data_IF_826482779718
#
_entry.id   IF_826482779718
#
_cell.length_a   1.000
_cell.length_b   1.000
_cell.length_c   1.000
_cell.angle_alpha   90.00
_cell.angle_beta   90.00
_cell.angle_gamma   90.00
#
_symmetry.space_group_name_H-M   'P 1'
#
loop_
_entity.id
_entity.type
_entity.pdbx_description
1 polymer ?
#
# COMPACT_ATOMS: atom_id res chain seq x y z
N UNK A 1 -17.40 -29.41 5.79
CA UNK A 1 -16.41 -28.05 5.81
C UNK A 1 -15.35 -28.59 4.99
N UNK A 2 -15.05 -28.37 3.80
CA UNK A 2 -13.85 -28.53 3.26
C UNK A 2 -12.72 -27.93 3.69
N UNK A 3 -11.62 -28.76 4.23
CA UNK A 3 -10.04 -27.96 4.84
C UNK A 3 -9.74 -26.91 4.13
N UNK A 4 -8.95 -25.84 4.39
CA UNK A 4 -8.81 -24.68 3.34
C UNK A 4 -6.86 -25.35 3.50
N UNK A 5 -6.70 -26.41 3.40
CA UNK A 5 -5.89 -27.06 2.70
C UNK A 5 -5.80 -27.16 1.23
N UNK A 6 -6.73 -27.29 1.00
CA UNK A 6 -7.03 -27.88 -0.96
C UNK A 6 -7.13 -26.21 -1.59
N UNK A 7 -7.10 -25.29 -1.43
CA UNK A 7 -6.63 -24.03 -2.04
C UNK A 7 -5.98 -22.74 -1.72
N UNK A 8 -5.64 -22.10 -2.43
CA UNK A 8 -4.42 -20.56 -2.09
C UNK A 8 -5.77 -19.72 -1.66
N UNK A 9 -5.79 -18.66 -0.86
CA UNK A 9 -6.46 -17.86 0.00
C UNK A 9 -6.14 -16.40 -0.63
N UNK A 10 -7.74 -16.05 -1.43
CA UNK A 10 -7.07 -14.55 -1.83
C UNK A 10 -7.62 -13.37 -0.93
N UNK A 11 -6.84 -12.38 -1.20
CA UNK A 11 -6.68 -11.22 -0.36
C UNK A 11 -6.49 -9.94 -1.42
N UNK A 12 -6.85 -8.76 -0.74
CA UNK A 12 -6.31 -7.69 -1.87
C UNK A 12 -5.35 -6.62 -0.68
N UNK A 13 -5.33 -5.22 -0.97
CA UNK A 13 -4.01 -4.59 0.23
C UNK A 13 -4.63 -3.38 0.98
N UNK A 14 -6.25 -3.84 0.63
CA UNK A 14 -6.61 -2.86 1.56
C UNK A 14 -7.72 -1.46 0.74
N UNK A 15 -7.15 -0.36 0.55
CA UNK A 15 -7.98 0.54 -0.28
C UNK A 15 -8.84 -0.01 -1.22
N UNK A 16 -10.48 0.48 -1.31
CA UNK A 16 -11.39 0.34 -2.69
C UNK A 16 -12.09 1.48 -2.94
N UNK A 17 -12.64 1.34 -4.01
CA UNK A 17 -13.25 2.59 -4.29
C UNK A 17 -14.69 2.84 -3.67
N UNK A 18 -14.16 3.95 -2.75
CA UNK A 18 -15.44 4.48 -1.96
C UNK A 18 -16.44 5.22 -2.59
N UNK A 19 -17.88 4.75 -1.67
CA UNK A 19 -19.05 5.81 -2.77
C UNK A 19 -19.33 7.34 -2.79
N UNK A 20 -20.11 7.10 -3.79
CA UNK A 20 -19.88 8.91 -3.86
C UNK A 20 -20.31 9.98 -2.51
N UNK A 21 -21.11 9.30 -1.90
CA UNK A 21 -22.14 9.97 -0.38
C UNK A 21 -21.03 9.95 0.22
N UNK A 22 -20.01 8.84 0.84
CA UNK A 22 -19.08 8.71 1.76
C UNK A 22 -17.87 9.92 1.55
N UNK A 23 -17.89 9.98 0.05
CA UNK A 23 -16.76 11.02 -0.67
C UNK A 23 -16.89 12.33 -0.76
N UNK A 24 -18.49 12.54 -0.41
CA UNK A 24 -18.84 13.94 -0.09
C UNK A 24 -18.72 14.46 1.75
N UNK A 25 -18.53 13.88 2.70
CA UNK A 25 -18.29 13.60 3.74
C UNK A 25 -17.12 13.59 4.14
N UNK A 26 -16.04 13.09 3.37
CA UNK A 26 -14.70 12.99 3.39
C UNK A 26 -13.97 14.15 3.02
N UNK A 27 -14.67 15.05 1.82
CA UNK A 27 -14.21 16.06 1.69
C UNK A 27 -14.60 17.52 3.00
N UNK A 28 -15.54 17.34 3.40
CA UNK A 28 -16.14 18.49 4.24
C UNK A 28 -14.79 18.11 5.78
N UNK A 29 -14.60 16.95 5.97
CA UNK A 29 -13.84 16.40 7.27
C UNK A 29 -11.99 17.14 6.59
N UNK A 30 -12.22 17.11 5.20
CA UNK A 30 -10.79 17.23 5.03
C UNK A 30 -10.70 18.85 4.84
N UNK A 31 -11.69 19.88 4.44
CA UNK A 31 -11.97 21.33 4.57
C UNK A 31 -12.22 21.79 5.68
N UNK A 32 -12.49 20.84 6.72
CA UNK A 32 -12.97 21.37 8.39
C UNK A 32 -14.07 22.07 8.32
N UNK A 33 -15.11 21.57 7.05
CA UNK A 33 -16.43 22.38 7.23
C UNK A 33 -17.35 20.90 8.34
N UNK A 34 -18.46 21.84 8.40
CA UNK A 34 -19.15 21.42 9.45
C UNK A 34 -20.09 20.28 8.36
N UNK A 35 -20.47 19.08 9.56
CA UNK A 35 -21.16 18.06 8.64
C UNK A 35 -21.95 17.40 9.78
N UNK A 36 -23.55 16.58 9.49
CA UNK A 36 -24.02 15.81 10.91
C UNK A 36 -22.87 14.76 10.61
N UNK A 37 -22.79 14.55 12.01
CA UNK A 37 -21.58 13.77 12.28
C UNK A 37 -23.05 12.21 12.45
N UNK A 38 -23.85 12.09 12.98
CA UNK A 38 -24.39 10.86 12.87
C UNK A 38 -24.99 10.58 11.72
N UNK A 39 -25.36 11.43 10.23
CA UNK A 39 -25.29 10.64 9.33
C UNK A 39 -24.09 10.45 8.29
N UNK A 40 -22.47 10.75 9.07
CA UNK A 40 -21.56 10.32 8.33
C UNK A 40 -21.29 9.17 9.11
N UNK A 41 -21.56 8.78 10.40
CA UNK A 41 -21.38 7.43 11.25
C UNK A 41 -22.18 6.17 10.43
N UNK A 42 -23.47 6.53 10.17
CA UNK A 42 -24.40 5.90 9.17
C UNK A 42 -23.83 5.56 8.08
N UNK A 43 -23.38 6.51 6.72
CA UNK A 43 -23.37 6.11 6.09
C UNK A 43 -21.63 5.39 5.63
N UNK A 44 -21.01 5.53 6.56
CA UNK A 44 -19.61 5.12 6.89
C UNK A 44 -19.90 3.18 7.24
N UNK A 45 -20.39 2.97 8.01
CA UNK A 45 -21.09 1.88 8.35
C UNK A 45 -22.00 1.04 7.55
N UNK A 46 -23.02 1.78 6.82
CA UNK A 46 -23.56 1.12 5.87
C UNK A 46 -22.92 0.70 4.55
N UNK A 47 -21.37 1.44 4.29
CA UNK A 47 -20.46 1.47 2.88
C UNK A 47 -19.40 0.40 3.06
N UNK A 48 -19.40 0.14 4.32
CA UNK A 48 -18.27 -0.93 4.99
C UNK A 48 -19.01 -2.28 4.81
N UNK A 49 -20.34 -2.47 5.51
CA UNK A 49 -21.23 -3.47 5.14
C UNK A 49 -21.49 -3.63 4.04
N UNK A 50 -21.36 -2.96 2.76
CA UNK A 50 -21.52 -2.89 1.25
C UNK A 50 -20.33 -3.64 0.72
N UNK A 51 -19.50 -2.95 1.23
CA UNK A 51 -17.89 -2.89 0.44
C UNK A 51 -17.57 -4.43 0.97
N UNK A 52 -17.80 -5.20 2.28
CA UNK A 52 -17.51 -6.52 2.73
C UNK A 52 -18.40 -7.50 2.11
N UNK A 53 -19.65 -7.05 1.85
CA UNK A 53 -20.72 -8.29 1.20
C UNK A 53 -19.88 -8.12 -0.05
N UNK A 54 -19.47 -6.94 -0.93
CA UNK A 54 -19.07 -7.42 -2.47
C UNK A 54 -18.02 -8.11 -2.80
N UNK A 55 -17.14 -7.93 -1.69
CA UNK A 55 -15.56 -8.57 -1.39
C UNK A 55 -16.10 -10.30 -1.47
N UNK A 56 -16.97 -10.48 -0.56
CA UNK A 56 -17.32 -11.80 -0.08
C UNK A 56 -18.22 -12.90 -1.39
N UNK A 57 -18.77 -11.98 -1.81
CA UNK A 57 -19.56 -12.03 -3.18
C UNK A 57 -18.27 -12.32 -4.62
N UNK A 58 -17.29 -11.46 -4.64
CA UNK A 58 -16.26 -11.41 -5.49
C UNK A 58 -15.42 -12.61 -4.67
N UNK A 59 -15.64 -13.24 -4.27
CA UNK A 59 -14.75 -14.82 -3.51
C UNK A 59 -13.46 -14.36 -2.66
N UNK A 60 -13.41 -13.04 -2.56
CA UNK A 60 -12.21 -12.55 -1.40
C UNK A 60 -12.58 -13.74 0.33
N UNK A 61 -11.49 -14.47 0.18
CA UNK A 61 -11.21 -14.90 1.73
C UNK A 61 -11.02 -13.94 3.10
N UNK A 62 -10.09 -13.10 2.59
CA UNK A 62 -9.66 -12.52 3.95
C UNK A 62 -10.10 -10.90 3.50
N UNK A 63 -10.89 -10.43 4.07
CA UNK A 63 -11.68 -8.81 3.66
C UNK A 63 -11.30 -7.91 4.12
N UNK A 64 -11.35 -6.90 4.19
CA UNK A 64 -11.01 -5.32 4.85
C UNK A 64 -12.29 -4.60 4.69
N UNK A 65 -11.99 -3.45 5.25
CA UNK A 65 -13.39 -2.56 5.79
C UNK A 65 -13.25 -1.15 4.49
N UNK A 66 -12.00 -1.64 3.36
CA UNK A 66 -11.78 -0.81 2.07
C UNK A 66 -10.90 0.52 2.46
N UNK A 67 -10.77 0.55 3.76
CA UNK A 67 -10.34 1.84 4.40
C UNK A 67 -10.74 3.00 4.08
N UNK A 68 -11.87 2.53 4.19
CA UNK A 68 -13.91 4.08 3.80
C UNK A 68 -13.11 4.75 5.21
N UNK A 69 -13.40 4.69 6.32
CA UNK A 69 -12.94 5.54 7.54
C UNK A 69 -11.49 6.29 7.28
N UNK A 70 -10.89 5.93 7.06
CA UNK A 70 -9.50 6.45 6.59
C UNK A 70 -9.74 7.72 5.70
N UNK A 71 -9.38 9.04 5.60
CA UNK A 71 -9.82 9.89 5.05
C UNK A 71 -8.90 9.79 3.21
N UNK A 72 -8.33 11.07 2.57
CA UNK A 72 -8.09 10.92 1.76
C UNK A 72 -6.57 10.19 1.24
N UNK A 73 -5.94 9.78 2.21
CA UNK A 73 -4.40 9.38 2.94
C UNK A 73 -4.44 8.25 3.47
N UNK A 74 -4.16 6.87 2.88
CA UNK A 74 -3.65 5.22 4.16
C UNK A 74 -2.97 6.04 5.14
N UNK A 75 -2.29 6.40 4.71
CA UNK A 75 -0.92 6.96 6.01
C UNK A 75 -1.47 8.32 7.10
N UNK A 76 -1.64 9.33 6.24
CA UNK A 76 -2.05 10.49 7.46
C UNK A 76 -3.13 10.64 8.19
N UNK A 77 -3.68 9.66 7.63
CA UNK A 77 -5.24 9.38 8.80
C UNK A 77 -4.45 8.91 10.78
N UNK A 78 -3.54 8.85 10.68
CA UNK A 78 -2.61 8.55 11.90
C UNK A 78 -2.26 10.04 12.84
N UNK A 79 -2.73 10.71 12.20
CA UNK A 79 -2.35 11.87 12.70
C UNK A 79 -3.23 12.50 13.49
N UNK A 80 -4.44 12.39 12.95
CA UNK A 80 -5.85 12.51 14.02
C UNK A 80 -6.29 11.56 15.26
N UNK A 81 -5.04 10.39 15.08
CA UNK A 81 -5.14 9.54 16.39
C UNK A 81 -4.09 10.44 17.60
N UNK A 82 -2.83 11.09 16.65
CA UNK A 82 -1.91 11.52 17.65
C UNK A 82 -1.84 12.94 18.54
N UNK A 83 -1.41 12.86 19.41
CA UNK A 83 -1.85 14.35 20.34
C UNK A 83 -0.05 14.92 20.11
N UNK A 84 0.73 15.60 20.29
CA UNK A 84 2.19 16.47 20.24
C UNK A 84 2.31 17.00 18.88
N UNK A 85 1.21 17.05 17.77
CA UNK A 85 1.61 17.33 16.57
C UNK A 85 1.15 18.74 16.27
N UNK A 86 1.65 19.32 15.67
CA UNK A 86 1.65 20.66 14.66
C UNK A 86 1.60 20.99 13.30
N UNK A 87 0.81 21.22 12.78
CA UNK A 87 1.14 21.87 11.27
C UNK A 87 1.31 22.94 10.98
N UNK A 88 2.60 23.47 10.28
CA UNK A 88 2.86 24.99 9.91
C UNK A 88 3.52 25.16 8.36
N UNK A 89 3.18 26.21 8.10
CA UNK A 89 4.00 26.18 6.78
C UNK A 89 5.13 25.94 7.02
N UNK A 90 6.57 25.61 6.15
CA UNK A 90 7.75 25.79 5.69
C UNK A 90 8.24 26.95 6.02
N UNK A 91 9.37 26.90 6.59
CA UNK A 91 10.00 28.46 6.47
C UNK A 91 10.92 28.47 5.26
N UNK A 92 11.55 29.52 4.81
CA UNK A 92 12.27 29.76 3.33
C UNK A 92 13.57 28.74 3.87
N UNK A 93 14.25 28.75 5.09
CA UNK A 93 15.41 27.93 5.19
C UNK A 93 14.91 26.52 5.40
N UNK A 94 13.81 26.06 5.65
CA UNK A 94 13.23 24.25 5.36
C UNK A 94 13.11 24.14 3.58
N UNK A 95 12.16 24.95 3.41
CA UNK A 95 12.01 24.72 2.13
C UNK A 95 13.50 25.04 0.87
N UNK A 96 14.55 24.88 1.69
CA UNK A 96 15.81 24.41 0.91
C UNK A 96 16.29 23.12 1.17
N UNK A 97 15.62 22.80 1.87
CA UNK A 97 15.73 20.68 2.40
C UNK A 97 14.87 19.68 1.68
N UNK A 98 15.96 19.40 0.86
CA UNK A 98 15.54 18.67 -0.15
C UNK A 98 14.37 17.39 0.03
N UNK A 99 14.94 17.17 1.17
CA UNK A 99 13.81 15.87 2.39
C UNK A 99 12.88 16.41 2.82
N UNK A 100 12.50 17.92 3.13
CA UNK A 100 11.63 18.24 3.17
C UNK A 100 10.43 18.98 2.78
N UNK A 101 10.10 18.37 1.17
CA UNK A 101 9.61 18.56 -0.03
C UNK A 101 8.60 17.40 -0.08
N UNK A 102 7.55 17.05 -0.06
CA UNK A 102 6.65 16.28 -0.30
C UNK A 102 6.51 15.66 -1.86
N UNK A 103 7.21 15.06 -2.71
CA UNK A 103 7.78 15.24 -3.59
C UNK A 103 9.04 15.20 -4.33
N UNK A 104 9.73 15.39 -5.45
CA UNK A 104 10.95 14.80 -5.91
C UNK A 104 10.91 13.19 -6.05
N UNK A 105 12.49 13.16 -6.43
CA UNK A 105 13.15 11.49 -6.42
C UNK A 105 13.35 11.53 -8.02
N UNK A 106 14.09 10.75 -8.04
CA UNK A 106 15.19 10.58 -9.79
C UNK A 106 13.85 10.28 -10.45
N UNK A 107 12.36 9.95 -10.18
CA UNK A 107 11.48 9.13 -11.48
C UNK A 107 10.84 10.83 -11.89
N UNK A 108 10.62 11.63 -11.13
CA UNK A 108 10.23 13.22 -11.39
C UNK A 108 11.03 14.12 -12.25
N UNK A 109 12.66 13.41 -12.03
CA UNK A 109 13.67 14.08 -12.93
C UNK A 109 13.71 13.53 -14.33
N UNK A 110 13.66 12.01 -14.16
CA UNK A 110 13.02 11.00 -15.49
C UNK A 110 11.58 11.58 -16.48
N UNK A 111 10.85 12.06 -15.88
CA UNK A 111 9.81 11.43 -16.35
C UNK A 111 8.76 12.78 -16.12
N UNK A 112 9.18 14.35 -16.39
CA UNK A 112 9.07 15.72 -16.16
C UNK A 112 7.20 15.78 -16.78
N UNK A 113 7.31 15.33 -17.75
CA UNK A 113 6.05 15.71 -18.55
C UNK A 113 4.81 15.05 -17.83
N UNK A 114 4.88 13.48 -17.15
CA UNK A 114 4.09 12.73 -16.65
C UNK A 114 3.89 14.40 -15.30
N UNK A 115 4.62 14.10 -14.40
CA UNK A 115 4.23 14.84 -12.95
C UNK A 115 3.67 16.02 -13.46
N UNK A 116 3.53 17.47 -14.38
CA UNK A 116 2.99 18.34 -14.78
C UNK A 116 1.94 18.04 -14.84
N UNK A 117 1.48 16.97 -15.85
CA UNK A 117 0.39 16.80 -16.03
C UNK A 117 -0.58 15.96 -14.45
N UNK A 118 0.18 15.56 -13.90
CA UNK A 118 -0.64 14.73 -12.50
C UNK A 118 -0.66 15.81 -11.36
N UNK A 119 0.75 16.65 -11.53
CA UNK A 119 0.32 17.68 -10.25
C UNK A 119 -0.36 18.58 -11.12
N UNK A 120 -1.12 18.93 -11.98
CA UNK A 120 -1.79 19.72 -12.18
C UNK A 120 -3.41 19.41 -12.16
N UNK A 121 -3.76 17.88 -12.29
CA UNK A 121 -5.20 17.27 -12.25
C UNK A 121 -5.21 16.68 -10.31
N UNK A 122 -3.78 16.13 -9.87
CA UNK A 122 -4.28 16.43 -8.66
C UNK A 122 -3.90 17.12 -7.68
N UNK A 123 -4.23 18.21 -7.71
CA UNK A 123 -4.19 19.35 -6.75
C UNK A 123 -2.75 19.40 -5.92
N UNK A 124 -2.03 18.45 -5.72
CA UNK A 124 -0.86 18.01 -5.15
C UNK A 124 -0.09 19.26 -4.70
N UNK A 125 0.40 20.30 -6.01
CA UNK A 125 0.96 21.62 -5.42
C UNK A 125 -0.24 22.63 -4.68
N UNK A 126 -1.36 22.51 -4.53
CA UNK A 126 -2.18 23.15 -3.01
C UNK A 126 -1.55 22.37 -2.01
N UNK A 127 -1.50 21.42 -1.69
CA UNK A 127 -0.95 21.14 -0.35
C UNK A 127 0.39 20.97 0.05
N UNK A 128 1.28 21.47 -0.57
CA UNK A 128 2.62 21.90 -0.83
C UNK A 128 3.30 23.09 0.12
N UNK A 129 3.76 22.84 0.53
CA UNK A 129 4.27 24.10 1.29
C UNK A 129 3.95 24.40 3.13
N UNK A 130 3.33 22.94 3.42
CA UNK A 130 3.25 22.92 4.69
C UNK A 130 3.92 21.68 5.27
N UNK A 131 4.47 21.57 6.76
CA UNK A 131 4.91 20.55 7.41
C UNK A 131 4.33 20.17 8.61
N UNK A 132 4.38 19.07 8.49
CA UNK A 132 4.19 17.98 10.74
C UNK A 132 5.42 18.83 11.49
N UNK A 133 5.00 18.82 12.07
CA UNK A 133 6.17 19.81 13.35
C UNK A 133 5.81 18.45 14.71
N UNK A 134 6.39 17.89 15.00
CA UNK A 134 6.55 16.94 16.63
C UNK A 134 6.69 17.86 17.41
N UNK A 135 5.77 18.80 18.28
CA UNK A 135 6.27 19.74 19.28
C UNK A 135 6.19 19.35 20.63
N UNK A 136 5.55 18.43 20.94
CA UNK A 136 5.20 17.75 22.49
C UNK A 136 5.49 15.82 22.29
N UNK A 137 5.50 15.42 23.41
CA UNK A 137 4.66 13.97 23.94
C UNK A 137 4.23 13.42 22.74
N UNK A 138 4.37 12.48 21.90
CA UNK A 138 3.22 11.84 20.95
C UNK A 138 2.16 11.09 22.10
N UNK A 139 0.74 10.95 22.37
CA UNK A 139 0.13 10.20 23.10
C UNK A 139 -0.97 9.76 21.56
N UNK A 140 -1.75 8.75 21.70
CA UNK A 140 -2.55 8.07 21.65
C UNK A 140 -4.21 7.90 21.35
N UNK A 141 -4.80 8.19 20.28
CA UNK A 141 -6.53 7.92 20.85
C UNK A 141 -6.73 7.08 20.19
N UNK A 142 -7.67 5.57 20.42
CA UNK A 142 -8.48 4.53 20.20
C UNK A 142 -9.23 4.80 19.55
N UNK A 143 -9.91 5.87 19.63
CA UNK A 143 -11.46 5.97 19.61
C UNK A 143 -12.37 5.64 18.17
N UNK A 144 -10.68 6.05 17.24
CA UNK A 144 -11.30 5.82 15.46
C UNK A 144 -10.95 4.11 15.17
N UNK A 145 -9.72 3.80 15.73
CA UNK A 145 -9.62 2.34 15.69
C UNK A 145 -10.73 1.64 16.07
N UNK A 146 -11.19 1.72 17.34
CA UNK A 146 -12.52 1.33 17.67
C UNK A 146 -13.34 1.35 17.51
N UNK A 147 -13.96 2.35 16.01
CA UNK A 147 -15.16 2.64 15.48
C UNK A 147 -14.59 1.89 14.21
N UNK A 148 -13.91 1.58 13.56
CA UNK A 148 -13.39 0.76 12.61
C UNK A 148 -13.83 -0.44 12.57
N UNK A 149 -13.08 -1.22 13.61
CA UNK A 149 -13.22 -2.58 14.41
C UNK A 149 -14.41 -2.24 14.33
N UNK A 150 -15.39 -2.40 15.20
CA UNK A 150 -16.62 -2.38 15.17
C UNK A 150 -17.32 -2.77 13.85
N UNK A 151 -17.04 -1.81 13.13
CA UNK A 151 -17.87 -1.72 11.58
C UNK A 151 -17.41 -2.51 10.58
N UNK A 152 -16.13 -3.21 10.98
CA UNK A 152 -15.28 -4.40 9.84
C UNK A 152 -16.14 -5.64 11.05
N UNK A 153 -16.08 -5.74 12.31
CA UNK A 153 -16.76 -7.01 12.64
C UNK A 153 -18.03 -7.42 12.62
N UNK A 154 -19.24 -6.15 12.10
CA UNK A 154 -20.27 -6.39 12.21
C UNK A 154 -20.83 -6.38 10.98
N UNK A 155 -20.09 -6.14 10.05
CA UNK A 155 -20.11 -6.76 8.41
C UNK A 155 -19.35 -7.59 7.98
N UNK A 156 -18.82 -8.87 8.66
CA UNK A 156 -18.06 -9.73 8.60
C UNK A 156 -18.79 -10.79 8.99
N UNK A 157 -19.47 -10.44 10.32
CA UNK A 157 -20.22 -11.42 10.95
C UNK A 157 -21.34 -11.67 10.10
N UNK A 158 -21.85 -11.19 8.60
CA UNK A 158 -22.57 -11.20 8.24
C UNK A 158 -22.45 -12.14 6.94
N UNK A 159 -21.22 -12.49 6.61
CA UNK A 159 -20.77 -13.08 5.19
C UNK A 159 -19.88 -14.68 5.84
N UNK A 160 -19.83 -15.52 4.81
CA UNK A 160 -18.85 -16.25 5.01
C UNK A 160 -17.12 -16.44 4.69
N UNK A 161 -16.88 -15.57 5.08
CA UNK A 161 -15.44 -15.00 4.79
C UNK A 161 -14.57 -15.74 5.82
N UNK A 162 -13.26 -16.33 5.35
CA UNK A 162 -12.15 -16.88 6.00
C UNK A 162 -11.44 -15.82 7.30
N UNK A 163 -11.70 -14.61 6.96
CA UNK A 163 -11.06 -13.50 8.03
C UNK A 163 -11.13 -12.51 7.60
N UNK A 164 -10.69 -11.40 8.31
CA UNK A 164 -10.53 -9.90 8.13
C UNK A 164 -9.38 -8.94 8.81
N UNK A 165 -8.92 -7.91 7.49
CA UNK A 165 -7.94 -7.60 8.30
C UNK A 165 -8.15 -5.71 8.11
N UNK A 166 -7.36 -5.10 9.17
CA UNK A 166 -7.08 -3.91 8.94
C UNK A 166 -5.81 -3.11 8.37
N UNK A 167 -5.79 -2.47 7.47
CA UNK A 167 -4.22 -2.09 7.27
C UNK A 167 -4.56 -0.83 8.55
N UNK A 168 -3.11 -0.90 8.27
CA UNK A 168 -2.59 0.18 9.83
C UNK A 168 -1.06 0.98 9.33
N UNK A 169 -0.56 1.94 9.18
CA UNK A 169 0.47 2.49 8.82
C UNK A 169 1.97 2.08 9.34
N UNK A 170 2.93 2.00 8.70
CA UNK A 170 4.36 1.56 9.36
C UNK A 170 4.79 2.69 10.04
N UNK A 171 6.06 2.58 10.95
CA UNK A 171 6.54 3.31 11.72
C UNK A 171 7.37 4.42 10.37
N UNK A 172 7.80 4.36 9.32
CA UNK A 172 8.59 4.82 8.06
C UNK A 172 7.64 5.76 7.78
N UNK A 173 6.46 5.05 7.60
CA UNK A 173 5.00 5.45 6.37
C UNK A 173 4.40 6.62 7.64
N UNK A 174 4.34 6.42 8.61
CA UNK A 174 3.43 7.40 9.78
C UNK A 174 3.87 8.86 9.64
N UNK A 175 4.85 9.31 10.42
CA UNK A 175 5.34 10.88 10.07
C UNK A 175 6.61 10.98 9.34
N UNK A 176 6.40 11.01 7.79
CA UNK A 176 7.39 11.25 7.08
C UNK A 176 7.89 11.88 6.66
N UNK A 177 9.05 12.57 7.16
CA UNK A 177 9.63 13.84 6.58
C UNK A 177 9.35 15.28 7.61
N UNK A 178 8.41 14.13 8.89
CA UNK A 178 7.91 15.17 10.26
C UNK A 178 9.28 16.01 11.10
N UNK A 179 9.23 17.42 11.35
CA UNK A 179 10.36 17.57 12.04
C UNK A 179 10.36 17.63 13.39
N UNK A 180 11.49 17.32 13.90
CA UNK A 180 11.31 16.79 15.74
C UNK A 180 11.81 18.64 16.57
N UNK A 181 10.75 18.61 17.20
CA UNK A 181 11.52 19.97 17.69
C UNK A 181 11.23 19.52 19.46
N UNK A 182 10.81 18.35 19.79
CA UNK A 182 10.84 17.94 20.94
C UNK A 182 11.66 16.76 21.66
N UNK A 183 11.89 15.81 20.83
CA UNK A 183 12.34 14.88 20.97
C UNK A 183 13.62 15.07 20.89
N UNK A 184 15.21 14.59 21.79
CA UNK A 184 16.54 14.90 22.26
C UNK A 184 16.62 14.34 20.27
N UNK A 185 17.03 13.14 19.94
CA UNK A 185 17.17 12.26 18.68
C UNK A 185 15.87 11.66 17.91
N UNK A 186 16.30 11.60 17.07
CA UNK A 186 15.24 10.51 15.74
C UNK A 186 14.62 9.57 16.35
N UNK A 187 15.74 8.71 16.89
CA UNK A 187 15.41 7.08 17.55
C UNK A 187 14.58 7.35 18.67
N UNK A 188 14.60 8.20 19.18
CA UNK A 188 13.69 8.70 20.67
C UNK A 188 12.32 8.92 20.52
N UNK A 189 11.98 9.97 18.93
CA UNK A 189 10.93 10.32 18.52
C UNK A 189 10.45 8.87 17.81
N UNK A 190 10.88 7.73 17.32
CA UNK A 190 10.74 6.99 16.26
C UNK A 190 10.12 5.68 17.70
N UNK A 191 10.74 5.61 18.45
CA UNK A 191 10.56 4.42 19.59
C UNK A 191 8.90 5.50 20.38
N UNK A 192 9.03 6.30 20.87
CA UNK A 192 8.35 6.80 20.83
C UNK A 192 6.46 6.84 20.21
N UNK A 193 6.59 6.54 18.83
CA UNK A 193 5.83 6.80 17.86
C UNK A 193 5.49 5.29 17.84
N UNK A 194 6.43 4.23 17.81
CA UNK A 194 6.25 3.20 18.33
C UNK A 194 5.28 2.68 18.91
N UNK A 195 5.56 3.06 20.39
CA UNK A 195 4.76 3.05 21.40
C UNK A 195 3.44 3.49 20.85
N UNK A 196 2.85 4.82 20.24
CA UNK A 196 1.58 5.03 20.07
C UNK A 196 1.09 3.59 18.97
N UNK A 197 2.23 3.59 17.79
CA UNK A 197 1.56 3.25 16.71
C UNK A 197 0.78 0.91 17.64
N UNK A 198 2.04 0.74 18.17
CA UNK A 198 1.28 -0.46 19.37
C UNK A 198 0.27 -0.67 19.84
N UNK A 199 -0.48 0.55 20.25
CA UNK A 199 -1.88 0.37 20.78
C UNK A 199 -2.89 0.21 20.07
N UNK A 200 -2.55 0.91 18.36
CA UNK A 200 -3.23 0.48 17.26
C UNK A 200 -3.24 -1.18 16.94
N UNK A 201 -2.33 -1.40 16.85
CA UNK A 201 -1.82 -2.62 16.18
C UNK A 201 -2.32 -3.81 17.06
N UNK A 202 -1.79 -3.38 18.13
CA UNK A 202 -2.40 -4.90 19.54
C UNK A 202 -4.19 -4.55 19.21
N UNK A 203 -4.70 -3.44 19.43
CA UNK A 203 -6.18 -3.27 19.00
C UNK A 203 -6.90 -4.07 18.18
N UNK A 204 -5.89 -3.93 17.20
CA UNK A 204 -6.87 -4.94 15.38
C UNK A 204 -6.33 -6.26 16.02
N UNK A 205 -5.95 -6.65 16.61
CA UNK A 205 -4.97 -8.22 16.69
C UNK A 205 -5.96 -8.65 17.96
N UNK A 206 -6.27 -7.97 19.35
CA UNK A 206 -6.85 -7.95 20.32
C UNK A 206 -8.39 -8.40 19.35
N UNK A 207 -8.88 -8.13 18.69
CA UNK A 207 -10.11 -7.79 18.20
C UNK A 207 -10.00 -9.30 17.56
N UNK A 208 -9.41 -10.05 16.92
CA UNK A 208 -9.44 -11.26 16.25
C UNK A 208 -9.06 -10.90 14.79
N UNK A 209 -8.67 -9.68 14.15
CA UNK A 209 -8.66 -9.63 12.84
C UNK A 209 -6.78 -9.66 12.82
N UNK A 210 -6.62 -9.51 10.92
CA UNK A 210 -5.25 -9.61 10.85
C UNK A 210 -4.46 -8.20 10.83
N UNK A 211 -3.31 -7.46 11.64
CA UNK A 211 -2.84 -6.36 11.33
C UNK A 211 -1.72 -6.38 10.16
N UNK A 212 -2.33 -5.54 9.14
CA UNK A 212 -1.55 -5.33 8.33
C UNK A 212 -0.95 -3.87 7.93
N UNK A 213 0.54 -4.03 8.68
CA UNK A 213 0.95 -2.91 8.38
C UNK A 213 1.90 -2.68 6.89
N UNK A 214 1.50 -1.38 6.46
CA UNK A 214 1.69 -0.58 5.33
C UNK A 214 3.06 0.68 4.95
N UNK A 215 3.62 -0.13 4.14
CA UNK A 215 4.86 1.17 4.08
C UNK A 215 5.36 1.38 2.62
N UNK A 216 5.17 2.37 2.09
CA UNK A 216 5.64 3.10 0.85
C UNK A 216 6.46 3.72 1.01
N UNK A 217 7.03 4.15 2.43
CA UNK A 217 7.69 5.40 2.61
C UNK A 217 9.60 4.79 2.85
N UNK A 218 9.64 3.48 2.86
CA UNK A 218 10.96 2.89 2.86
C UNK A 218 11.37 2.45 1.39
N UNK A 219 10.46 2.29 0.83
CA UNK A 219 10.97 2.12 -1.09
C UNK A 219 11.45 3.74 -1.66
N UNK A 220 10.25 4.25 -1.02
CA UNK A 220 10.14 6.12 -1.51
C UNK A 220 11.71 7.09 -1.11
N UNK A 221 12.05 6.49 -0.14
CA UNK A 221 12.96 7.08 0.48
C UNK A 221 14.50 7.14 -0.33
N UNK A 222 13.91 5.72 -0.43
CA UNK A 222 15.68 5.36 -1.46
C UNK A 222 15.63 6.33 -2.44
N UNK A 223 14.61 6.55 -3.25
CA UNK A 223 14.34 7.23 -4.88
C UNK A 223 15.36 8.68 -4.25
N UNK A 224 14.86 9.31 -3.14
CA UNK A 224 15.61 10.31 -2.31
C UNK A 224 16.81 10.54 -2.05
N UNK A 225 17.13 9.02 -1.16
CA UNK A 225 17.88 9.61 -0.47
C UNK A 225 19.28 9.21 -1.04
N UNK A 226 19.37 8.34 -2.16
CA UNK A 226 19.93 7.65 -3.20
C UNK A 226 19.72 7.84 -4.47
N UNK A 227 21.23 8.74 -5.05
CA UNK A 227 21.40 9.85 -4.76
C UNK A 227 21.22 10.88 -4.15
N UNK A 228 21.75 11.75 -3.29
CA UNK A 228 23.63 11.53 -3.07
C UNK A 228 23.94 10.75 -1.67
N UNK A 229 23.24 10.30 -1.39
CA UNK A 229 23.94 9.21 -0.34
C UNK A 229 23.59 8.09 -0.41
N UNK A 230 24.71 7.16 -0.09
CA UNK A 230 25.26 5.31 -0.38
C UNK A 230 24.07 4.78 -0.09
N UNK A 231 23.83 4.05 -0.88
CA UNK A 231 23.15 2.56 -0.42
C UNK A 231 23.41 2.13 1.34
N UNK A 232 24.49 2.37 1.84
CA UNK A 232 25.00 2.19 3.05
C UNK A 232 24.32 2.64 4.10
N UNK A 233 24.27 4.18 3.88
CA UNK A 233 23.73 5.13 4.38
C UNK A 233 22.11 4.78 4.35
N UNK A 234 21.80 4.50 3.47
CA UNK A 234 20.17 4.39 3.27
C UNK A 234 19.37 3.33 4.23
N UNK A 235 20.75 2.39 4.52
CA UNK A 235 20.02 0.77 4.94
C UNK A 235 20.63 1.17 6.35
N UNK A 236 21.32 1.85 6.73
CA UNK A 236 21.12 2.63 8.17
C UNK A 236 19.65 3.40 9.02
N UNK A 237 19.70 4.56 8.00
CA UNK A 237 18.27 4.94 7.93
C UNK A 237 17.01 4.11 7.77
N UNK A 238 17.12 2.83 7.22
CA UNK A 238 15.78 1.96 7.09
C UNK A 238 15.91 1.05 8.22
N UNK A 239 17.13 0.71 8.88
CA UNK A 239 17.11 -0.50 10.21
C UNK A 239 17.01 0.54 11.22
N UNK A 240 16.65 1.81 11.10
CA UNK A 240 16.04 2.17 12.51
C UNK A 240 14.86 2.19 12.77
N UNK A 241 14.35 2.65 11.39
CA UNK A 241 12.86 2.01 10.99
C UNK A 241 12.09 1.10 11.20
N UNK A 242 12.69 -0.29 10.52
CA UNK A 242 12.71 -1.61 11.40
C UNK A 242 12.45 -1.90 12.44
N UNK A 243 13.73 -1.53 13.25
CA UNK A 243 13.48 -1.34 14.72
C UNK A 243 12.40 -1.01 15.67
N UNK A 244 12.27 0.74 14.97
CA UNK A 244 11.27 0.73 15.46
C UNK A 244 9.83 -0.19 15.24
N UNK A 245 9.79 -0.50 14.19
CA UNK A 245 8.33 -1.16 13.43
C UNK A 245 8.59 -2.26 14.39
N UNK A 246 9.84 -3.29 14.70
CA UNK A 246 9.71 -4.36 15.73
C UNK A 246 9.33 -4.24 17.30
N UNK A 247 9.80 -3.12 17.36
CA UNK A 247 9.57 -2.83 18.74
C UNK A 247 7.66 -2.08 18.72
N UNK A 248 7.29 -1.65 17.97
CA UNK A 248 5.91 -1.65 17.75
C UNK A 248 4.95 -2.80 17.61
N UNK A 249 5.18 -4.38 16.93
CA UNK A 249 5.22 -5.21 17.13
C UNK A 249 5.13 -6.31 18.36
N UNK A 250 5.58 -5.96 19.14
CA UNK A 250 6.50 -6.59 20.57
C UNK A 250 5.06 -7.21 20.78
N UNK A 251 4.74 -8.29 21.09
CA UNK A 251 3.80 -9.49 21.46
C UNK A 251 2.66 -9.53 20.94
N UNK A 252 2.97 -8.99 19.65
CA UNK A 252 2.10 -9.55 18.15
C UNK A 252 2.66 -10.77 17.40
N UNK A 253 1.34 -11.42 17.64
CA UNK A 253 1.56 -13.08 17.13
C UNK A 253 2.08 -12.68 15.56
N UNK A 254 3.01 -13.14 15.06
CA UNK A 254 3.61 -13.11 14.09
C UNK A 254 2.59 -13.54 12.54
N UNK A 255 1.88 -14.84 13.10
CA UNK A 255 0.41 -15.27 12.03
C UNK A 255 -0.77 -14.30 12.66
N UNK A 256 -0.01 -13.00 12.74
CA UNK A 256 -1.53 -12.48 12.69
C UNK A 256 -1.37 -10.94 12.00
N UNK A 257 -0.04 -11.15 12.12
CA UNK A 257 0.24 -9.96 11.10
C UNK A 257 0.93 -9.92 9.73
N UNK A 258 0.77 -8.98 9.05
CA UNK A 258 0.98 -8.93 7.45
C UNK A 258 2.05 -7.70 7.10
N UNK A 259 2.95 -7.81 6.30
CA UNK A 259 3.64 -6.46 6.14
C UNK A 259 3.65 -6.06 4.60
N UNK A 260 2.78 -4.74 4.18
CA UNK A 260 2.52 -4.52 2.81
C UNK A 260 3.79 -3.53 2.41
N UNK A 261 4.22 -3.58 1.35
CA UNK A 261 5.23 -2.99 1.01
C UNK A 261 5.27 -2.55 -0.55
N UNK A 262 4.82 -1.37 -0.54
CA UNK A 262 4.39 -1.17 -2.28
C UNK A 262 5.56 0.35 -2.74
N UNK A 263 5.25 0.49 -4.42
CA UNK A 263 6.67 1.56 -4.48
C UNK A 263 5.86 3.07 -4.32
N UNK A 264 4.65 3.09 -3.78
CA UNK A 264 4.20 4.40 -3.29
C UNK A 264 3.48 4.87 -4.48
N UNK A 265 2.22 5.70 -4.26
CA UNK A 265 1.55 5.74 -6.11
C UNK A 265 2.12 7.35 -6.79
N UNK A 266 3.47 7.99 -6.35
CA UNK A 266 4.72 8.49 -6.55
C UNK A 266 5.38 8.04 -7.84
N UNK A 267 5.28 6.62 -7.71
CA UNK A 267 6.57 5.18 -9.07
C UNK A 267 5.58 5.16 -9.71
N UNK A 268 4.95 5.15 -10.92
CA UNK A 268 3.91 4.67 -11.33
C UNK A 268 5.12 3.86 -12.40
N UNK A 269 5.82 5.55 -13.19
CA UNK A 269 6.50 5.31 -14.38
C UNK A 269 7.51 4.87 -14.59
N UNK A 270 8.49 4.33 -13.23
CA UNK A 270 9.36 3.10 -13.41
C UNK A 270 9.32 1.90 -13.20
N UNK A 271 8.34 1.49 -13.20
CA UNK A 271 7.55 0.29 -13.35
C UNK A 271 7.86 -0.48 -14.60
N UNK A 272 6.85 0.40 -15.41
CA UNK A 272 7.02 0.21 -16.59
C UNK A 272 8.18 -0.39 -17.56
N UNK A 273 9.29 0.95 -17.13
CA UNK A 273 10.56 0.51 -17.89
C UNK A 273 11.45 -0.43 -17.62
N UNK A 274 11.83 -0.95 -16.47
CA UNK A 274 12.20 -2.05 -16.03
C UNK A 274 11.76 -3.54 -16.09
N UNK A 275 10.19 -3.74 -16.17
CA UNK A 275 9.53 -4.76 -16.84
C UNK A 275 10.11 -5.31 -17.86
N UNK A 276 10.94 -4.44 -18.77
CA UNK A 276 11.25 -4.80 -20.62
C UNK A 276 12.27 -5.47 -20.66
N UNK A 277 13.53 -5.51 -19.42
CA UNK A 277 14.77 -5.69 -19.65
C UNK A 277 15.33 -6.51 -18.85
N UNK A 278 14.67 -7.66 -18.03
CA UNK A 278 15.08 -8.57 -17.14
C UNK A 278 15.59 -10.49 -17.56
N UNK A 279 16.65 -10.39 -18.21
CA UNK A 279 17.31 -11.53 -18.13
C UNK A 279 17.33 -12.51 -16.93
N UNK A 280 16.65 -13.80 -17.05
CA UNK A 280 16.56 -14.65 -15.70
C UNK A 280 17.65 -14.66 -15.14
N UNK A 281 17.53 -15.04 -13.85
CA UNK A 281 18.88 -15.33 -12.79
C UNK A 281 18.01 -16.88 -12.31
N UNK A 282 18.88 -18.35 -12.60
CA UNK A 282 18.39 -19.18 -11.76
C UNK A 282 19.33 -19.74 -10.69
N UNK A 283 18.54 -19.68 -9.39
CA UNK A 283 19.39 -19.79 -8.24
C UNK A 283 18.08 -21.18 -7.61
N UNK A 284 18.33 -22.51 -7.14
CA UNK A 284 17.65 -23.18 -7.00
C UNK A 284 18.40 -23.61 -5.43
N UNK A 285 17.78 -23.32 -4.05
CA UNK A 285 18.08 -23.57 -2.85
C UNK A 285 17.54 -23.12 -1.95
N UNK A 286 16.33 -22.61 -1.62
CA UNK A 286 15.43 -21.89 -0.35
C UNK A 286 14.41 -23.05 0.40
N UNK A 287 14.26 -23.10 1.66
CA UNK A 287 12.74 -23.00 2.75
C UNK A 287 12.39 -22.22 2.74
N UNK A 288 11.54 -22.24 1.84
CA UNK A 288 10.56 -20.90 2.14
C UNK A 288 9.14 -21.36 2.99
N UNK A 289 9.00 -20.67 3.99
CA UNK A 289 7.81 -20.10 4.99
C UNK A 289 7.11 -18.50 4.72
N UNK A 290 7.93 -18.08 3.93
CA UNK A 290 6.67 -16.62 3.51
C UNK A 290 6.54 -17.41 1.60
N UNK A 291 5.04 -17.43 1.95
CA UNK A 291 4.57 -17.77 0.71
C UNK A 291 4.49 -16.26 0.27
N UNK A 292 5.62 -15.81 -0.36
CA UNK A 292 5.39 -14.88 -1.56
C UNK A 292 4.77 -15.33 -2.66
N UNK A 293 3.92 -14.96 -2.93
CA UNK A 293 3.12 -14.66 -4.44
C UNK A 293 4.25 -14.41 -5.60
N UNK A 294 5.38 -15.40 -6.04
CA UNK A 294 5.80 -15.22 -7.42
C UNK A 294 5.16 -15.55 -8.22
N UNK A 295 4.87 -14.79 -9.16
CA UNK A 295 4.49 -14.52 -10.52
C UNK A 295 5.52 -15.30 -11.23
N UNK A 296 4.85 -16.80 -11.25
CA UNK A 296 5.96 -17.60 -11.75
C UNK A 296 4.91 -18.00 -13.04
N UNK A 297 4.74 -17.99 -14.11
CA UNK A 297 4.06 -18.82 -15.29
C UNK A 297 4.80 -20.32 -15.33
N UNK A 298 3.82 -21.25 -15.08
CA UNK A 298 4.61 -22.53 -15.95
C UNK A 298 4.79 -22.67 -16.90
N UNK A 299 5.95 -22.64 -17.59
CA UNK A 299 6.13 -22.80 -19.20
C UNK A 299 5.59 -24.72 -19.22
N UNK A 300 4.63 -24.76 -20.08
CA UNK A 300 4.47 -25.97 -20.99
C UNK A 300 5.08 -25.73 -22.59
N UNK A 301 5.85 -26.81 -22.81
CA UNK A 301 6.02 -27.50 -24.28
C UNK A 301 4.99 -27.51 -25.19
N UNK A 302 5.26 -26.87 -26.47
CA UNK A 302 4.19 -26.90 -26.83
C UNK A 302 2.82 -28.03 -27.61
N UNK A 303 1.62 -28.10 -27.47
CA UNK A 303 0.82 -28.64 -27.81
C UNK A 303 -0.27 -27.03 -28.73
N UNK A 304 -0.54 -27.46 -30.00
CA UNK A 304 -1.25 -26.51 -30.85
C UNK A 304 -2.78 -27.27 -30.75
N UNK A 305 -3.52 -26.61 -29.73
CA UNK A 305 -5.39 -26.96 -30.34
C UNK A 305 -6.41 -25.09 -29.54
N UNK A 306 -6.88 -24.73 -30.66
CA UNK A 306 -8.02 -23.78 -29.99
C UNK A 306 -9.02 -24.02 -28.95
N UNK A 307 -9.41 -23.47 -28.44
CA UNK A 307 -10.82 -23.09 -27.11
C UNK A 307 -11.09 -22.17 -27.58
N UNK A 308 -11.82 -21.46 -28.52
CA UNK A 308 -12.36 -20.02 -28.45
C UNK A 308 -14.05 -20.57 -28.84
N UNK A 309 -14.69 -21.42 -27.39
CA UNK A 309 -16.06 -21.52 -26.80
C UNK A 309 -16.30 -22.45 -26.21
N UNK A 310 -16.35 -21.10 -24.90
CA UNK A 310 -17.61 -21.18 -23.59
C UNK A 310 -17.34 -19.94 -22.89
N UNK A 311 -17.67 -18.72 -23.75
CA UNK A 311 -18.29 -17.57 -22.73
C UNK A 311 -19.15 -16.66 -23.65
N UNK A 312 -19.98 -17.87 -24.46
CA UNK A 312 -21.26 -17.41 -25.14
C UNK A 312 -22.68 -17.81 -24.56
N UNK A 313 -22.14 -19.19 -23.36
CA UNK A 313 -23.58 -19.85 -22.83
C UNK A 313 -24.05 -19.14 -21.96
N UNK A 314 -23.33 -17.79 -20.98
CA UNK A 314 -23.98 -17.54 -19.37
C UNK A 314 -24.71 -16.20 -19.57
N UNK A 315 -24.77 -16.00 -21.00
CA UNK A 315 -25.82 -14.25 -21.49
C UNK A 315 -27.27 -14.84 -21.60
N UNK A 316 -27.49 -15.98 -22.36
CA UNK A 316 -28.93 -16.10 -22.85
C UNK A 316 -30.03 -16.55 -21.53
N UNK A 317 -29.84 -16.43 -20.37
CA UNK A 317 -30.85 -17.01 -19.45
C UNK A 317 -31.61 -16.16 -18.33
N UNK A 318 -31.17 -14.58 -18.87
CA UNK A 318 -31.82 -13.86 -17.65
C UNK A 318 -32.55 -12.34 -18.38
N UNK A 319 -32.69 -12.58 -19.58
CA UNK A 319 -34.03 -11.14 -20.42
C UNK A 319 -34.59 -11.78 -21.15
N UNK A 320 -35.42 -12.40 -20.72
CA UNK A 320 -36.73 -12.65 -21.26
C UNK A 320 -38.29 -12.37 -20.91
N UNK A 321 -38.46 -10.76 -20.91
CA UNK A 321 -40.06 -10.30 -21.14
C UNK A 321 -39.52 -8.87 -21.23
N UNK A 322 -39.90 -8.22 -22.57
CA UNK A 322 -40.47 -6.63 -22.68
C UNK A 322 -40.08 -6.90 -24.58
N UNK A 323 -41.11 -6.37 -25.01
CA UNK A 323 -41.16 -6.49 -26.44
C UNK A 323 -41.55 -4.32 -26.93
N UNK A 324 -41.00 -4.71 -28.33
CA UNK A 324 -41.25 -3.89 -29.51
C UNK A 324 -40.46 -2.34 -29.00
N UNK A 325 -40.17 -1.27 -30.13
CA UNK A 325 -39.44 -1.69 -31.63
C UNK A 325 -38.77 -0.60 -32.01
N UNK A 326 -38.21 -0.48 -32.99
CA UNK A 326 -36.55 0.85 -33.46
C UNK A 326 -37.45 1.66 -34.52
N UNK A 327 -37.22 2.66 -34.33
CA UNK A 327 -36.58 4.25 -35.61
C UNK A 327 -35.72 4.49 -35.30
N UNK A 328 -34.49 4.64 -36.24
CA UNK A 328 -34.34 5.25 -37.43
C UNK A 328 -33.61 6.73 -37.22
N UNK A 329 -32.59 6.44 -37.98
CA UNK A 329 -31.76 8.23 -37.85
C UNK A 329 -30.25 7.83 -38.44
N UNK A 330 -29.71 8.40 -39.33
CA UNK A 330 -28.87 9.07 -40.67
C UNK A 330 -27.66 9.77 -39.64
N UNK A 331 -26.43 9.62 -39.70
CA UNK A 331 -25.45 10.15 -41.10
C UNK A 331 -24.17 10.39 -40.41
N UNK A 332 -23.08 9.50 -40.90
CA UNK A 332 -21.81 9.92 -42.24
C UNK A 332 -21.25 11.38 -42.06
N UNK A 333 -19.91 10.92 -41.99
CA UNK A 333 -18.58 11.15 -43.51
C UNK A 333 -17.79 10.85 -42.73
N UNK A 334 -17.29 10.92 -44.10
CA UNK A 334 -15.65 10.28 -44.42
C UNK A 334 -14.32 11.00 -44.22
N UNK A 335 -13.17 10.69 -43.81
CA UNK A 335 -12.12 9.96 -44.47
C UNK A 335 -11.49 11.39 -45.66
N UNK A 336 -9.79 11.85 -45.42
CA UNK A 336 -9.11 10.59 -46.16
C UNK A 336 -7.85 10.34 -45.72
N UNK A 337 -7.30 9.24 -46.15
CA UNK A 337 -6.03 8.72 -46.07
C UNK A 337 -4.69 9.57 -46.99
N UNK A 338 -2.86 9.66 -46.63
CA UNK A 338 -2.23 8.83 -47.23
C UNK A 338 -1.03 8.37 -46.65
N UNK A 339 -0.21 7.50 -46.94
CA UNK A 339 1.18 7.11 -47.60
C UNK A 339 2.08 7.54 -46.86
N UNK A 340 3.15 7.03 -46.68
CA UNK A 340 3.95 5.89 -47.05
C UNK A 340 5.12 6.35 -47.91
N UNK A 341 6.70 6.27 -46.82
CA UNK A 341 7.89 5.97 -47.56
C UNK A 341 8.75 5.51 -46.04
N UNK A 342 9.81 4.20 -46.19
CA UNK A 342 10.84 3.69 -46.95
C UNK A 342 11.94 4.33 -45.85
N UNK A 343 12.66 2.77 -45.91
CA UNK A 343 14.14 2.91 -45.21
C UNK A 343 15.46 3.39 -45.48
N UNK A 344 16.04 3.73 -45.01
CA UNK A 344 17.29 3.66 -45.53
C UNK A 344 18.57 3.25 -44.33
N UNK A 345 19.44 2.05 -44.27
CA UNK A 345 20.16 2.11 -43.22
C UNK A 345 21.54 2.43 -43.32
N UNK A 346 22.09 2.74 -42.36
CA UNK A 346 23.71 2.99 -42.46
C UNK A 346 24.46 2.81 -40.76
N UNK A 347 25.42 2.03 -40.54
CA UNK A 347 25.54 1.41 -39.76
C UNK A 347 27.32 2.67 -39.04
N UNK A 348 27.46 2.77 -37.66
CA UNK A 348 28.71 2.81 -37.08
C UNK A 348 28.53 2.63 -35.95
N UNK A 349 29.81 1.53 -35.16
CA UNK A 349 29.74 0.17 -34.21
C UNK A 349 29.81 0.90 -32.56
N UNK A 350 29.17 -0.30 -32.48
CA UNK A 350 28.99 -0.13 -30.79
C UNK A 350 30.39 -0.36 -29.90
N UNK A 351 30.89 0.50 -28.95
CA UNK A 351 31.98 -0.05 -27.69
C UNK A 351 31.42 -1.21 -27.32
N UNK A 352 32.32 -2.25 -26.57
CA UNK A 352 31.79 -3.39 -25.70
C UNK A 352 31.26 -3.47 -24.60
N UNK A 353 30.66 -4.03 -24.66
CA UNK A 353 29.60 -4.31 -23.39
C UNK A 353 30.26 -4.19 -21.69
N UNK A 354 30.17 -3.52 -21.24
CA UNK A 354 30.70 -3.74 -19.74
C UNK A 354 29.61 -4.34 -19.08
N UNK A 355 29.88 -5.56 -18.78
CA UNK A 355 29.31 -5.97 -17.46
C UNK A 355 28.50 -5.61 -16.20
N UNK A 356 27.51 -5.09 -16.11
CA UNK A 356 26.63 -4.53 -15.47
C UNK A 356 26.85 -5.73 -13.94
N UNK A 357 27.14 -5.10 -12.91
CA UNK A 357 26.56 -6.34 -11.83
C UNK A 357 25.46 -5.42 -11.05
N UNK A 358 24.86 -6.63 -10.79
CA UNK A 358 23.38 -6.70 -10.48
C UNK A 358 23.42 -6.21 -9.45
N UNK A 359 22.71 -4.95 -9.49
CA UNK A 359 22.03 -3.72 -8.58
C UNK A 359 20.52 -5.01 -7.95
N UNK A 360 20.84 -5.33 -6.77
CA UNK A 360 19.69 -6.06 -5.93
C UNK A 360 18.65 -4.65 -6.08
N UNK A 361 17.63 -5.35 -6.66
CA UNK A 361 16.29 -4.13 -6.29
C UNK A 361 16.02 -3.97 -4.28
N UNK A 362 15.69 -3.22 -4.67
CA UNK A 362 15.17 -2.56 -3.01
C UNK A 362 14.41 -3.28 -2.28
N UNK A 363 13.29 -3.89 -2.89
CA UNK A 363 12.40 -4.94 -2.67
C UNK A 363 12.85 -6.16 -2.50
N UNK A 364 13.77 -7.04 -2.80
CA UNK A 364 14.17 -7.69 -2.35
C UNK A 364 15.09 -8.14 -1.37
N UNK A 365 16.07 -6.71 -0.85
CA UNK A 365 16.88 -6.31 0.02
C UNK A 365 15.64 -6.21 1.43
N UNK A 366 14.56 -5.34 1.15
CA UNK A 366 14.05 -4.74 2.36
C UNK A 366 13.10 -6.66 2.60
N UNK A 367 12.83 -7.41 1.93
CA UNK A 367 12.78 -8.34 2.50
C UNK A 367 13.43 -9.00 3.10
N UNK A 368 15.02 -9.01 2.84
CA UNK A 368 16.31 -10.07 3.32
C UNK A 368 16.28 -9.72 5.09
N UNK A 369 16.16 -7.79 5.38
CA UNK A 369 16.26 -7.31 6.24
C UNK A 369 15.21 -7.57 7.58
N UNK A 370 13.79 -7.80 7.13
CA UNK A 370 12.58 -8.01 7.64
C UNK A 370 12.93 -9.31 8.19
N UNK A 371 13.47 -10.59 7.06
CA UNK A 371 13.40 -11.81 7.30
C UNK A 371 15.12 -12.28 8.78
N UNK A 372 15.68 -11.02 8.84
CA UNK A 372 16.78 -11.17 9.86
C UNK A 372 16.67 -10.65 11.12
N UNK A 373 15.46 -9.39 11.38
CA UNK A 373 14.93 -9.08 12.30
C UNK A 373 13.83 -9.64 13.00
N UNK A 374 14.08 -10.90 14.16
CA UNK A 374 13.34 -11.52 14.34
C UNK A 374 14.03 -11.44 15.84
N UNK A 375 12.78 -11.72 16.63
CA UNK A 375 12.58 -11.81 18.42
C UNK A 375 12.90 -12.71 18.41
N UNK A 376 14.53 -13.65 18.94
CA UNK A 376 14.50 -14.29 19.28
C UNK A 376 13.30 -15.19 20.08
N UNK A 377 13.02 -16.40 19.53
CA UNK A 377 12.13 -17.28 20.82
C UNK A 377 12.53 -17.67 21.88
N UNK A 378 11.88 -17.24 23.06
CA UNK A 378 11.76 -17.17 24.39
C UNK A 378 12.59 -18.70 25.09
N UNK A 379 13.50 -18.40 25.41
CA UNK A 379 14.26 -20.24 25.64
C UNK A 379 13.28 -21.12 26.85
N UNK A 380 13.71 -21.91 26.34
CA UNK A 380 12.09 -22.96 27.08
C UNK A 380 12.51 -23.09 28.81
N UNK A 381 11.44 -22.87 29.14
CA UNK A 381 11.71 -23.07 30.84
C UNK A 381 12.14 -24.25 31.45
N UNK A 382 13.45 -24.42 31.64
CA UNK A 382 13.71 -25.49 32.52
C UNK A 382 12.86 -25.73 33.41
N UNK A 383 11.92 -26.58 33.71
CA UNK A 383 10.95 -27.24 34.77
C UNK A 383 12.66 -28.02 35.55
N UNK A 384 12.44 -27.24 36.86
CA UNK A 384 13.27 -27.72 37.78
C UNK A 384 12.30 -28.77 38.60
N UNK A 385 12.65 -30.10 37.97
CA UNK A 385 12.65 -30.85 39.02
C UNK A 385 12.72 -31.28 40.77
N UNK A 386 11.53 -31.13 41.19
CA UNK A 386 11.65 -31.09 42.59
C UNK A 386 12.47 -32.57 43.35
N UNK A 387 13.38 -32.66 44.09
CA UNK A 387 13.79 -33.80 44.84
C UNK A 387 12.49 -34.58 46.05
N UNK A 388 12.45 -35.51 45.68
CA UNK A 388 11.26 -36.43 46.76
C UNK A 388 12.17 -36.26 48.29
#
# INVERSE_FOLDING_TARGET
>A
MASSANRILATHVGSLVRPPQLVEFLHKIEDREPYDQSAYQNCLKESIETVVRQQADAGIDIVSDGEFSKGRNWAFYIHDRLTGLATRPLTPEEAKDPMAAVGGGQDRVAFPEFYAEYDRISGLNKRLGSRFVVTGALTYSDAQVKRDIANLKAAVAKTDVAGAFLPVVAPASALPNAKNEYYPDEKSLLWALADCLHQEYKAVVDAGLYVQVDDAFLPYMHEKIVPPMTHAQYREWAQLRIDALNHALKGIPPERSRYHICWSSYLPARCSSRALSATRPTSSSIPSWWRSGSCGWPGSSGARTSWAARIADLRKARLRNASIPPSCGQSSSRSPKAQGSQQTNSGAGAPPRSVMREHEAPACFIAQIMRRARPSPPAPSLKRSRPG
#
